data_IF_170054591597
#
_entry.id   IF_170054591597
#
_cell.length_a   1.000
_cell.length_b   1.000
_cell.length_c   1.000
_cell.angle_alpha   90.00
_cell.angle_beta   90.00
_cell.angle_gamma   90.00
#
_symmetry.space_group_name_H-M   'P 1'
#
loop_
_entity.id
_entity.type
_entity.pdbx_description
1 polymer ?
#
# COMPACT_ATOMS: atom_id res chain seq x y z
N UNK A 1 -19.31 7.07 31.07
CA UNK A 1 -18.44 7.46 31.54
C UNK A 1 -17.00 7.42 30.31
N UNK A 2 -17.22 7.71 28.73
CA UNK A 2 -17.11 6.32 27.86
C UNK A 2 -16.43 7.44 26.95
N UNK A 3 -16.43 8.12 26.48
CA UNK A 3 -16.28 9.47 25.02
C UNK A 3 -14.86 10.00 25.62
N UNK A 4 -14.51 10.34 26.51
CA UNK A 4 -13.39 11.09 27.13
C UNK A 4 -12.17 10.50 26.84
N UNK A 5 -11.90 8.72 27.34
CA UNK A 5 -10.94 7.65 27.57
C UNK A 5 -10.54 6.94 25.59
N UNK A 6 -11.81 7.18 24.96
CA UNK A 6 -12.14 6.76 23.41
C UNK A 6 -11.03 8.16 23.10
N UNK A 7 -11.24 9.11 22.64
CA UNK A 7 -10.87 10.07 22.03
C UNK A 7 -9.12 10.39 22.64
N UNK A 8 -8.74 9.77 23.92
CA UNK A 8 -7.19 9.99 24.13
C UNK A 8 -6.57 8.93 23.80
N UNK A 9 -7.32 7.46 23.40
CA UNK A 9 -6.45 6.70 22.53
C UNK A 9 -6.18 6.70 20.89
N UNK A 10 -7.28 7.06 20.40
CA UNK A 10 -7.21 7.50 19.06
C UNK A 10 -6.25 8.10 18.76
N UNK A 11 -6.10 9.75 19.45
CA UNK A 11 -4.90 10.75 19.36
C UNK A 11 -3.85 10.27 19.70
N UNK A 12 -3.18 9.20 20.81
CA UNK A 12 -1.65 8.75 21.27
C UNK A 12 -1.66 7.69 19.90
N UNK A 13 -2.96 7.07 19.34
CA UNK A 13 -2.59 6.48 18.19
C UNK A 13 -2.10 6.79 16.79
N UNK A 14 -2.26 7.97 16.86
CA UNK A 14 -2.34 8.96 15.42
C UNK A 14 -0.76 9.75 16.00
N UNK A 15 -0.46 9.94 16.77
CA UNK A 15 0.77 10.44 17.05
C UNK A 15 2.29 9.20 17.36
N UNK A 16 1.68 8.42 17.79
CA UNK A 16 2.52 6.93 17.17
C UNK A 16 2.37 6.59 15.60
N UNK A 17 2.05 6.94 15.22
CA UNK A 17 1.81 6.59 13.37
C UNK A 17 2.74 7.59 12.99
N UNK A 18 2.23 9.15 12.93
CA UNK A 18 3.21 10.05 12.49
C UNK A 18 4.70 10.42 12.71
N UNK A 19 4.68 9.80 13.87
CA UNK A 19 6.26 9.19 14.47
C UNK A 19 7.01 8.56 13.31
N UNK A 20 6.23 7.30 13.41
CA UNK A 20 6.78 6.16 12.21
C UNK A 20 6.84 6.85 11.16
N UNK A 21 5.65 7.70 10.38
CA UNK A 21 5.59 8.26 8.98
C UNK A 21 7.18 9.22 9.32
N UNK A 22 6.78 10.10 9.91
CA UNK A 22 8.65 10.87 9.84
C UNK A 22 9.46 10.08 10.03
N UNK A 23 9.71 9.00 10.70
CA UNK A 23 11.13 7.87 10.20
C UNK A 23 11.71 7.17 9.27
N UNK A 24 10.01 6.88 8.48
CA UNK A 24 10.63 6.49 6.89
C UNK A 24 10.49 7.81 6.29
N UNK A 25 9.61 8.53 6.47
CA UNK A 25 10.14 9.98 5.49
C UNK A 25 11.66 10.43 5.39
N UNK A 26 12.40 9.79 6.48
CA UNK A 26 13.73 10.12 6.60
C UNK A 26 14.41 9.13 5.33
N UNK A 27 14.09 8.53 5.13
CA UNK A 27 15.16 7.13 4.10
C UNK A 27 14.80 7.57 2.26
N UNK A 28 15.44 8.77 2.36
CA UNK A 28 15.03 9.59 1.28
C UNK A 28 15.46 9.03 -0.31
N UNK A 29 15.99 7.75 0.04
CA UNK A 29 16.15 6.69 -1.06
C UNK A 29 15.57 5.21 -1.11
N UNK A 30 14.54 5.21 -0.43
CA UNK A 30 14.24 4.44 -0.21
C UNK A 30 12.95 3.96 -1.27
N UNK A 31 13.16 2.99 -2.45
CA UNK A 31 12.89 2.57 -3.51
C UNK A 31 11.28 1.18 -3.35
N UNK A 32 11.55 0.48 -2.07
CA UNK A 32 10.60 -0.32 -1.94
C UNK A 32 10.20 -0.21 -0.44
N UNK A 33 8.81 -0.20 -0.36
CA UNK A 33 8.12 -0.15 1.25
C UNK A 33 6.83 -1.10 1.32
N UNK A 34 7.28 -2.04 2.45
CA UNK A 34 6.46 -3.23 2.73
C UNK A 34 6.00 -3.49 3.67
N UNK A 35 4.90 -2.93 4.10
CA UNK A 35 3.85 -2.78 4.98
C UNK A 35 2.85 -3.83 5.67
N UNK A 36 2.42 -4.46 4.62
CA UNK A 36 1.96 -5.64 4.51
C UNK A 36 2.46 -7.15 4.81
N UNK A 37 1.71 -8.14 5.26
CA UNK A 37 2.20 -9.45 5.32
C UNK A 37 2.28 -10.40 4.08
N UNK A 38 3.64 -10.32 3.53
CA UNK A 38 4.08 -10.59 2.46
C UNK A 38 4.66 -12.00 2.62
N UNK A 39 4.40 -12.00 3.65
CA UNK A 39 5.53 -14.15 3.57
C UNK A 39 4.52 -15.09 3.16
N UNK A 40 3.72 -15.32 2.28
CA UNK A 40 3.02 -16.35 2.13
C UNK A 40 2.98 -16.50 0.56
N UNK A 41 4.13 -15.98 -0.24
CA UNK A 41 4.47 -16.75 -1.41
C UNK A 41 5.24 -17.60 -0.90
N UNK A 42 4.43 -19.41 -1.06
CA UNK A 42 5.26 -20.22 -0.89
C UNK A 42 6.47 -20.18 -1.85
N UNK A 43 7.73 -20.27 -1.76
CA UNK A 43 8.73 -20.27 -2.84
C UNK A 43 8.50 -21.67 -3.75
N UNK A 44 7.33 -22.37 -3.72
CA UNK A 44 7.12 -23.32 -4.54
C UNK A 44 6.00 -23.46 -5.48
N UNK A 45 5.69 -22.46 -6.05
CA UNK A 45 5.14 -22.28 -7.54
C UNK A 45 6.17 -22.96 -8.49
N UNK A 46 6.34 -24.46 -8.71
CA UNK A 46 7.25 -24.64 -9.71
C UNK A 46 6.88 -24.06 -11.27
N UNK A 47 8.15 -23.92 -12.08
CA UNK A 47 8.07 -23.28 -13.33
C UNK A 47 6.99 -23.45 -13.92
N UNK A 48 6.21 -22.38 -14.23
CA UNK A 48 5.08 -21.94 -14.85
C UNK A 48 5.95 -21.18 -16.17
N UNK A 49 6.17 -21.96 -17.76
CA UNK A 49 6.84 -21.55 -18.80
C UNK A 49 6.21 -19.71 -18.63
N UNK A 50 7.28 -18.83 -18.74
CA UNK A 50 6.91 -17.94 -19.35
C UNK A 50 6.36 -17.51 -20.52
N UNK A 51 5.24 -16.94 -20.75
CA UNK A 51 4.81 -16.89 -22.25
C UNK A 51 5.85 -15.06 -22.94
N UNK A 52 6.76 -15.68 -23.28
CA UNK A 52 7.46 -14.49 -23.89
C UNK A 52 6.73 -13.52 -25.30
N UNK A 53 6.12 -12.19 -25.00
CA UNK A 53 6.00 -11.74 -25.58
C UNK A 53 6.09 -10.35 -25.42
N UNK A 54 7.89 -9.54 -26.07
CA UNK A 54 7.77 -8.39 -26.22
C UNK A 54 6.88 -7.22 -26.92
N UNK A 55 6.36 -6.27 -26.30
CA UNK A 55 6.28 -4.98 -26.90
C UNK A 55 6.62 -3.67 -26.38
N UNK A 56 7.49 -3.19 -27.08
CA UNK A 56 8.56 -1.73 -26.86
C UNK A 56 7.41 -1.12 -27.19
N UNK A 57 7.08 -0.16 -26.14
CA UNK A 57 5.93 0.96 -27.09
C UNK A 57 5.77 2.01 -25.63
N UNK A 58 6.11 3.38 -26.28
CA UNK A 58 5.60 4.77 -24.99
C UNK A 58 5.89 4.70 -23.87
N UNK A 59 6.63 5.83 -23.24
CA UNK A 59 7.14 6.36 -22.33
C UNK A 59 6.19 6.63 -21.66
N UNK A 60 4.81 6.01 -21.45
CA UNK A 60 4.34 6.91 -20.03
C UNK A 60 4.39 5.74 -18.74
N UNK A 61 4.74 6.13 -18.16
CA UNK A 61 4.79 5.43 -16.34
C UNK A 61 3.88 4.84 -16.03
N UNK A 62 3.63 3.72 -16.51
CA UNK A 62 2.08 3.61 -16.46
C UNK A 62 2.22 2.61 -14.49
N UNK A 63 1.40 3.08 -13.69
CA UNK A 63 1.48 2.24 -12.57
C UNK A 63 0.64 1.15 -12.85
N UNK A 64 1.40 -0.06 -12.53
CA UNK A 64 0.77 -0.85 -12.51
C UNK A 64 0.49 -1.83 -10.98
N UNK A 65 -1.33 -1.88 -10.97
CA UNK A 65 -2.02 -2.18 -9.90
C UNK A 65 -2.10 -3.84 -10.06
N UNK A 66 -1.42 -4.46 -9.46
CA UNK A 66 -1.90 -5.85 -9.15
C UNK A 66 -2.90 -6.23 -8.15
N UNK A 67 -4.10 -6.37 -8.83
CA UNK A 67 -5.22 -7.04 -7.98
C UNK A 67 -4.75 -8.53 -7.14
N UNK A 68 -4.76 -8.52 -5.73
CA UNK A 68 -4.34 -9.40 -5.44
C UNK A 68 -5.76 -10.77 -5.75
N UNK A 69 -5.71 -11.60 -6.00
CA UNK A 69 -6.31 -12.81 -6.42
C UNK A 69 -6.92 -13.52 -5.10
N UNK A 70 -7.83 -13.48 -4.86
CA UNK A 70 -8.51 -13.83 -3.56
C UNK A 70 -9.28 -15.66 -3.85
N UNK A 71 -8.82 -16.32 -4.46
CA UNK A 71 -8.96 -17.53 -4.87
C UNK A 71 -8.58 -18.49 -3.38
N UNK A 72 -7.60 -18.03 -2.88
CA UNK A 72 -6.99 -19.09 -1.47
C UNK A 72 -8.06 -18.85 -0.12
N UNK A 73 -8.31 -19.49 0.24
CA UNK A 73 -9.32 -19.51 1.64
C UNK A 73 -7.81 -19.38 2.70
N UNK A 74 -7.10 -18.33 2.60
CA UNK A 74 -6.15 -18.26 3.49
C UNK A 74 -6.78 -17.30 5.10
N UNK A 75 -6.66 -18.06 6.39
CA UNK A 75 -7.82 -17.69 7.28
C UNK A 75 -7.68 -16.43 7.42
N UNK A 76 -8.78 -15.44 7.61
CA UNK A 76 -9.47 -14.32 7.98
C UNK A 76 -7.99 -13.46 8.77
N UNK A 77 -6.81 -13.17 8.69
CA UNK A 77 -6.05 -12.67 8.96
C UNK A 77 -6.09 -10.88 8.48
N UNK A 78 -6.99 -10.03 8.01
CA UNK A 78 -6.55 -8.91 7.64
C UNK A 78 -5.85 -8.12 8.94
N UNK A 79 -4.18 -7.57 8.84
CA UNK A 79 -4.04 -6.89 9.69
C UNK A 79 -4.69 -5.40 9.70
N UNK A 80 -5.57 -5.71 11.11
CA UNK A 80 -6.36 -4.49 11.73
C UNK A 80 -5.85 -3.17 12.10
N UNK A 81 -4.90 -3.71 12.86
CA UNK A 81 -3.65 -2.73 13.74
C UNK A 81 -2.68 -2.47 12.98
N UNK A 82 -2.92 -1.36 11.47
CA UNK A 82 -2.03 -0.73 10.92
C UNK A 82 -2.02 0.70 11.04
N UNK A 83 -0.88 0.93 10.02
CA UNK A 83 -0.80 2.71 9.59
C UNK A 83 -2.03 2.66 8.46
N UNK A 84 -3.03 3.58 8.87
CA UNK A 84 -4.04 3.96 8.13
C UNK A 84 -3.08 4.92 7.34
N UNK A 85 -3.49 4.38 5.43
CA UNK A 85 -3.09 4.86 4.30
C UNK A 85 -3.75 6.20 4.23
N UNK A 86 -3.97 7.25 5.35
CA UNK A 86 -4.79 8.16 4.58
C UNK A 86 -4.08 9.59 4.61
N UNK A 87 -4.75 11.05 4.45
CA UNK A 87 -4.15 11.97 4.38
C UNK A 87 -4.50 12.42 5.67
N UNK A 88 -5.38 12.40 6.27
CA UNK A 88 -5.75 12.71 7.71
C UNK A 88 -4.61 12.07 8.59
N UNK A 89 -4.20 10.78 8.79
CA UNK A 89 -3.56 10.32 9.05
C UNK A 89 -1.93 10.27 9.03
N UNK A 90 -1.26 11.44 7.94
CA UNK A 90 -0.61 11.72 7.90
C UNK A 90 0.96 11.29 6.54
N UNK A 91 -0.24 10.64 5.73
CA UNK A 91 0.37 9.85 4.65
C UNK A 91 1.17 11.14 3.57
N UNK A 92 0.99 12.41 3.95
CA UNK A 92 1.32 13.64 3.42
C UNK A 92 2.97 13.59 3.68
N UNK A 93 3.02 12.82 5.21
CA UNK A 93 4.53 12.99 5.47
C UNK A 93 5.87 12.61 4.91
N UNK A 94 4.96 11.56 4.21
CA UNK A 94 5.79 10.54 3.14
C UNK A 94 6.41 10.90 2.10
N UNK A 95 5.70 12.16 1.72
CA UNK A 95 6.43 13.00 0.26
C UNK A 95 7.77 13.05 0.25
N UNK A 96 8.37 12.75 1.20
CA UNK A 96 10.17 12.83 0.78
C UNK A 96 10.71 11.53 0.01
N UNK A 97 10.09 10.37 0.01
CA UNK A 97 9.84 8.80 -0.52
C UNK A 97 10.21 9.43 -2.06
N UNK A 98 10.70 10.28 -2.84
CA UNK A 98 10.62 10.32 -3.95
C UNK A 98 10.98 9.98 -5.12
N UNK A 99 12.04 8.67 -4.57
CA UNK A 99 12.94 7.13 -4.92
C UNK A 99 12.00 6.44 -4.96
N UNK A 100 10.81 5.91 -4.19
CA UNK A 100 10.14 4.78 -4.11
C UNK A 100 9.38 4.41 -5.15
N UNK A 101 9.43 3.19 -5.55
CA UNK A 101 8.90 2.41 -6.89
C UNK A 101 8.06 1.42 -5.94
N UNK A 102 8.00 0.66 -5.15
CA UNK A 102 7.36 -0.23 -4.89
C UNK A 102 6.60 0.13 -3.39
N UNK A 103 5.19 0.02 -3.72
CA UNK A 103 4.58 -0.12 -2.08
C UNK A 103 3.54 -1.15 -1.71
N UNK A 104 3.99 -1.89 -1.21
CA UNK A 104 3.12 -3.57 -0.69
C UNK A 104 2.57 -3.13 0.89
N UNK A 105 1.02 -2.94 0.71
CA UNK A 105 -0.24 -2.90 1.78
C UNK A 105 -0.78 -4.43 1.24
N UNK A 106 -0.54 -5.70 0.60
CA UNK A 106 -0.80 -6.66 0.70
C UNK A 106 -1.33 -7.27 2.15
N UNK A 107 -2.58 -7.96 2.32
CA UNK A 107 -3.35 -8.07 3.71
C UNK A 107 -3.37 -6.97 4.43
N UNK A 108 -3.07 -5.56 4.28
CA UNK A 108 -3.66 -4.55 5.25
C UNK A 108 -5.54 -4.32 4.82
N UNK A 109 -5.79 -3.90 5.83
CA UNK A 109 -6.60 -3.11 5.98
C UNK A 109 -6.80 -1.74 5.68
N UNK A 110 -6.97 -0.69 4.89
CA UNK A 110 -6.09 0.16 4.39
C UNK A 110 -7.42 0.80 3.99
N UNK A 111 -7.81 2.09 3.89
CA UNK A 111 -8.93 2.89 3.92
C UNK A 111 -8.80 3.51 2.52
N UNK A 112 -7.58 3.20 1.42
CA UNK A 112 -7.35 3.89 0.13
C UNK A 112 -8.33 4.42 -0.49
N UNK A 113 -8.64 5.25 -0.77
CA UNK A 113 -9.52 6.15 -1.86
C UNK A 113 -8.97 6.50 -3.14
N UNK A 114 -9.71 6.96 -3.48
CA UNK A 114 -9.39 7.90 -5.13
C UNK A 114 -8.35 9.06 -4.70
N UNK A 115 -8.66 9.32 -3.60
CA UNK A 115 -7.53 10.72 -3.57
C UNK A 115 -6.47 10.61 -2.87
N UNK A 116 -5.90 9.55 -2.44
CA UNK A 116 -4.94 9.08 -1.69
C UNK A 116 -4.22 8.76 -3.04
N UNK A 117 -4.84 7.99 -3.64
CA UNK A 117 -3.67 7.73 -5.06
C UNK A 117 -3.55 8.61 -5.77
N UNK A 118 -4.24 9.56 -6.13
CA UNK A 118 -4.16 10.67 -6.96
C UNK A 118 -2.68 11.53 -6.45
N UNK A 119 -2.85 11.92 -4.93
CA UNK A 119 -1.74 12.16 -4.22
C UNK A 119 -0.40 11.39 -4.63
N UNK A 120 -0.48 10.36 -4.47
CA UNK A 120 0.99 9.16 -4.39
C UNK A 120 1.12 9.43 -5.81
N UNK A 121 0.60 9.47 -6.88
CA UNK A 121 0.99 9.70 -8.28
C UNK A 121 1.48 11.16 -8.41
N UNK A 122 1.20 12.15 -7.72
CA UNK A 122 1.31 13.26 -7.74
C UNK A 122 3.10 13.91 -7.03
N UNK A 123 3.21 12.89 -5.55
CA UNK A 123 4.00 13.39 -5.06
C UNK A 123 5.32 12.34 -5.50
N UNK A 124 4.75 10.65 -5.52
CA UNK A 124 5.87 9.75 -6.02
C UNK A 124 6.42 9.77 -7.13
N UNK A 125 7.12 10.64 -7.84
CA UNK A 125 7.07 10.63 -9.32
C UNK A 125 8.61 8.96 -10.08
N UNK A 126 8.52 8.48 -8.64
CA UNK A 126 9.01 6.95 -9.38
C UNK A 126 8.18 5.88 -8.77
N UNK A 127 7.15 6.17 -8.11
CA UNK A 127 6.22 5.11 -7.91
C UNK A 127 6.05 4.10 -9.22
N UNK A 128 5.72 2.96 -9.31
CA UNK A 128 5.72 1.83 -10.39
C UNK A 128 4.75 0.97 -10.46
N UNK A 129 4.66 0.42 -8.81
CA UNK A 129 3.79 -0.16 -8.86
C UNK A 129 3.23 -0.77 -7.03
N UNK A 130 1.81 -0.58 -7.06
CA UNK A 130 0.97 -0.38 -5.38
C UNK A 130 0.11 -1.68 -5.58
N UNK A 131 1.07 -2.96 -4.48
CA UNK A 131 0.39 -4.37 -4.74
C UNK A 131 -0.97 -4.29 -3.31
N UNK A 132 -1.52 -5.24 -3.73
CA UNK A 132 -2.77 -5.10 -2.13
C UNK A 132 -3.98 -4.00 -2.35
N UNK A 133 -4.05 -3.26 -3.42
CA UNK A 133 -5.19 -2.75 -4.12
C UNK A 133 -6.13 -4.18 -4.18
N UNK A 134 -7.37 -3.45 -3.14
CA UNK A 134 -8.67 -3.86 -3.18
C UNK A 134 -9.61 -3.48 -4.38
N UNK A 135 -9.35 -4.19 -5.99
CA UNK A 135 -10.20 -3.66 -7.02
C UNK A 135 -11.69 -3.94 -6.55
N UNK A 136 -12.36 -3.39 -6.08
CA UNK A 136 -14.04 -3.16 -5.90
C UNK A 136 -14.02 -3.10 -7.48
N UNK A 137 -14.32 -4.46 -7.70
CA UNK A 137 -14.59 -5.10 -9.59
C UNK A 137 -16.08 -4.76 -8.96
N UNK A 138 -16.39 -3.44 -10.44
CA UNK A 138 -18.03 -3.18 -10.52
C UNK A 138 -18.76 -4.67 -10.66
N UNK A 139 -19.50 -4.57 -9.53
CA UNK A 139 -20.42 -5.71 -9.60
C UNK A 139 -21.21 -5.37 -11.05
N UNK A 140 -21.28 -6.47 -12.23
CA UNK A 140 -22.08 -5.74 -13.33
C UNK A 140 -23.71 -6.10 -12.58
N UNK A 141 -24.21 -5.35 -13.37
CA UNK A 141 -25.78 -4.88 -13.01
C UNK A 141 -26.76 -6.13 -13.16
#
# INVERSE_FOLDING_TARGET
MDAVCYNTSLRQSLDVQKQVYRQIASLKYLEELWLGDGALFPEDFEDVDEPSAASAGSGTKEVIWEPYMYGLNYGNGHQTTCLELTLDSGLDILRTLTELRVIDITRMKHPLGVEEMEWMEDNWPNLRTIKGLFAKLPRCP
#
